data_IF_017998170254
#
_entry.id   IF_017998170254
#
_cell.length_a   1.000
_cell.length_b   1.000
_cell.length_c   1.000
_cell.angle_alpha   90.00
_cell.angle_beta   90.00
_cell.angle_gamma   90.00
#
_symmetry.space_group_name_H-M   'P 1'
#
loop_
_entity.id
_entity.type
_entity.pdbx_description
1 polymer ?
#
# COMPACT_ATOMS: atom_id res chain seq x y z
N UNK A 1 32.73 -3.66 -7.55
CA UNK A 1 33.43 -3.39 -6.28
C UNK A 1 32.92 -3.42 -5.04
N UNK A 2 33.18 -4.87 -4.18
CA UNK A 2 32.42 -4.61 -2.96
C UNK A 2 33.20 -3.63 -1.83
N UNK A 3 32.06 -3.08 -1.57
CA UNK A 3 32.32 -2.29 -0.56
C UNK A 3 32.53 -2.96 0.86
N UNK A 4 33.30 -2.76 1.79
CA UNK A 4 33.30 -3.20 3.26
C UNK A 4 32.13 -3.21 4.14
N UNK A 5 31.51 -1.88 4.11
CA UNK A 5 30.51 -1.50 4.67
C UNK A 5 29.60 -0.89 3.92
N UNK A 6 28.45 -0.69 4.09
CA UNK A 6 27.30 0.23 3.84
C UNK A 6 25.99 0.22 4.49
N UNK A 7 25.88 1.57 5.23
CA UNK A 7 24.97 1.09 6.20
C UNK A 7 24.02 2.73 5.66
N UNK A 8 22.61 2.21 5.98
CA UNK A 8 21.29 3.39 6.18
C UNK A 8 20.51 3.30 7.70
N UNK A 9 20.16 4.11 7.57
CA UNK A 9 19.47 4.58 9.54
C UNK A 9 18.34 5.12 8.85
N UNK A 10 17.18 4.56 10.33
CA UNK A 10 15.81 5.52 9.95
C UNK A 10 15.23 5.61 11.43
N UNK A 11 15.42 6.88 11.80
CA UNK A 11 14.64 7.57 12.81
C UNK A 11 13.18 7.79 13.28
N UNK A 12 13.06 6.59 14.23
CA UNK A 12 11.55 6.87 14.49
C UNK A 12 11.19 8.45 15.38
N UNK A 13 10.04 8.63 15.04
CA UNK A 13 9.56 9.73 15.36
C UNK A 13 8.81 9.68 16.99
N UNK A 14 8.67 10.06 18.02
CA UNK A 14 7.88 10.37 19.04
C UNK A 14 6.36 9.35 19.54
N UNK A 15 5.92 8.59 20.51
CA UNK A 15 5.16 7.89 20.00
C UNK A 15 5.18 6.55 19.70
N UNK A 16 6.18 6.24 18.38
CA UNK A 16 6.23 5.27 18.11
C UNK A 16 7.25 4.06 18.24
N UNK A 17 7.18 3.21 18.70
CA UNK A 17 7.85 2.27 19.30
C UNK A 17 7.96 0.57 18.48
N UNK A 18 9.14 -0.10 18.49
CA UNK A 18 9.77 -0.73 17.22
C UNK A 18 10.42 -1.80 18.28
N UNK A 19 10.15 -2.97 17.64
CA UNK A 19 11.31 -4.16 17.69
C UNK A 19 11.69 -5.01 17.20
N UNK A 20 13.23 -5.27 17.13
CA UNK A 20 13.50 -6.14 15.90
C UNK A 20 14.27 -7.60 16.35
N UNK A 21 13.66 -8.55 16.10
CA UNK A 21 13.85 -10.07 16.56
C UNK A 21 13.94 -11.09 15.36
N UNK A 22 15.50 -11.36 14.88
CA UNK A 22 15.47 -12.23 13.50
C UNK A 22 15.10 -11.44 12.40
N UNK A 23 15.51 -10.25 11.97
CA UNK A 23 15.17 -9.81 10.90
C UNK A 23 13.82 -9.48 10.96
N UNK A 24 12.90 -9.70 11.59
CA UNK A 24 11.20 -9.73 11.79
C UNK A 24 11.49 -7.76 12.39
N UNK A 25 10.77 -6.79 11.66
CA UNK A 25 10.53 -5.92 12.24
C UNK A 25 9.22 -5.27 12.35
N UNK A 26 8.62 -5.20 13.45
CA UNK A 26 7.25 -5.13 14.12
C UNK A 26 7.36 -3.54 14.63
N UNK A 27 6.51 -2.39 14.24
CA UNK A 27 6.14 -1.10 14.67
C UNK A 27 5.25 -1.12 14.95
N UNK A 28 4.94 -0.24 15.99
CA UNK A 28 3.86 -0.07 17.30
C UNK A 28 3.65 1.26 17.30
N UNK A 29 2.23 1.92 16.98
CA UNK A 29 1.92 3.66 17.21
C UNK A 29 0.65 3.54 17.51
N UNK A 30 0.02 4.64 16.89
CA UNK A 30 -1.15 5.31 17.87
C UNK A 30 -2.60 4.56 16.87
N UNK A 31 -1.99 4.02 15.55
CA UNK A 31 -3.40 3.36 14.52
C UNK A 31 -3.01 1.88 14.70
N UNK A 32 -1.93 1.46 15.39
CA UNK A 32 -2.47 0.14 15.50
C UNK A 32 -0.55 -0.35 15.49
N UNK A 33 -0.77 -1.34 15.01
CA UNK A 33 1.02 -2.72 15.08
C UNK A 33 0.86 -3.14 13.95
N UNK A 34 1.87 -2.90 12.84
CA UNK A 34 2.36 -3.59 12.00
C UNK A 34 3.66 -4.51 11.80
N UNK A 35 3.56 -5.38 11.27
CA UNK A 35 4.62 -6.62 11.61
C UNK A 35 5.16 -7.29 9.75
N UNK A 36 6.61 -7.12 9.55
CA UNK A 36 7.14 -7.16 8.36
C UNK A 36 8.79 -8.49 8.35
N UNK A 37 8.36 -8.78 7.78
CA UNK A 37 9.33 -10.04 7.76
C UNK A 37 10.55 -9.53 6.60
N UNK A 38 11.97 -9.58 7.07
CA UNK A 38 12.68 -9.25 6.39
C UNK A 38 14.03 -10.92 6.06
N UNK A 39 13.57 -11.54 6.35
CA UNK A 39 14.53 -12.83 6.84
C UNK A 39 15.10 -13.05 4.92
N UNK A 40 14.53 -13.00 3.89
CA UNK A 40 14.72 -13.48 2.84
C UNK A 40 15.50 -12.53 2.12
N UNK A 41 16.35 -11.32 2.95
CA UNK A 41 17.74 -11.22 2.57
C UNK A 41 18.46 -10.80 3.61
N UNK A 42 20.24 -11.33 3.22
CA UNK A 42 21.07 -11.02 3.89
C UNK A 42 21.41 -10.07 4.36
N UNK A 43 20.67 -9.38 5.58
CA UNK A 43 21.13 -7.82 5.79
C UNK A 43 21.04 -7.70 7.63
N UNK A 44 22.07 -6.88 7.94
CA UNK A 44 21.55 -6.53 9.14
C UNK A 44 20.93 -5.54 9.76
N UNK A 45 19.98 -5.94 10.66
CA UNK A 45 19.16 -4.89 11.17
C UNK A 45 19.51 -5.12 12.78
N UNK A 46 19.94 -3.91 13.09
CA UNK A 46 20.34 -3.23 14.09
C UNK A 46 19.60 -2.46 15.09
N UNK A 47 19.50 -2.34 15.94
CA UNK A 47 19.08 -0.95 16.82
C UNK A 47 20.01 -0.21 17.40
N UNK A 48 20.22 1.16 17.11
CA UNK A 48 21.14 1.47 17.84
C UNK A 48 20.05 2.76 18.06
N UNK A 49 20.92 3.07 19.55
CA UNK A 49 20.47 3.63 20.62
C UNK A 49 18.74 3.80 20.61
N UNK A 50 17.99 4.65 21.50
CA UNK A 50 16.21 4.30 21.66
C UNK A 50 15.58 4.43 20.26
N UNK A 51 15.79 5.29 19.05
CA UNK A 51 15.05 5.96 17.98
C UNK A 51 15.51 5.58 17.08
N UNK A 52 16.87 4.82 17.13
CA UNK A 52 17.17 4.85 15.37
C UNK A 52 17.59 3.36 15.06
N UNK A 53 17.14 2.87 14.01
CA UNK A 53 17.45 1.94 13.41
C UNK A 53 18.57 1.80 12.28
N UNK A 54 19.65 1.07 12.50
CA UNK A 54 20.47 0.66 11.23
C UNK A 54 20.60 -0.62 10.65
N UNK A 55 20.32 -0.43 9.38
CA UNK A 55 20.65 -1.41 8.20
C UNK A 55 21.27 -1.64 7.67
N UNK A 56 22.51 -2.27 7.58
CA UNK A 56 23.89 -2.34 7.18
C UNK A 56 24.22 -3.87 6.94
N UNK A 57 24.89 -3.70 5.58
CA UNK A 57 25.71 -5.18 5.33
C UNK A 57 27.05 -4.75 4.73
N UNK A 58 28.01 -5.68 5.12
CA UNK A 58 29.00 -6.15 5.14
C UNK A 58 29.43 -6.56 4.15
N UNK A 59 30.55 -6.48 3.17
CA UNK A 59 31.19 -6.86 1.91
C UNK A 59 30.14 -6.59 0.60
N UNK A 60 29.05 -6.29 0.66
CA UNK A 60 28.01 -5.99 0.01
C UNK A 60 28.33 -6.03 -1.62
N UNK A 61 27.56 -6.37 -2.47
CA UNK A 61 27.42 -6.13 -3.84
C UNK A 61 26.67 -5.10 -4.50
N UNK A 62 26.60 -5.03 -5.36
CA UNK A 62 26.02 -3.57 -6.41
C UNK A 62 24.12 -4.21 -6.05
N UNK A 63 24.03 -5.33 -6.24
CA UNK A 63 22.57 -5.76 -6.09
C UNK A 63 21.82 -5.65 -4.52
N UNK A 64 22.81 -6.11 -3.47
CA UNK A 64 22.41 -6.13 -1.84
C UNK A 64 22.45 -5.04 -1.40
N UNK A 65 23.52 -4.22 -2.09
CA UNK A 65 23.60 -2.64 -1.19
C UNK A 65 22.18 -1.80 -1.87
N UNK A 66 21.68 -2.13 -3.01
CA UNK A 66 20.63 -1.77 -3.42
C UNK A 66 19.08 -1.49 -2.23
N UNK A 67 19.52 -3.11 -1.83
CA UNK A 67 17.86 -3.59 -1.39
C UNK A 67 18.34 -2.75 0.37
N UNK A 68 19.70 -2.35 1.04
CA UNK A 68 19.60 -1.67 2.00
C UNK A 68 18.59 -0.78 2.16
N UNK A 69 18.72 0.54 1.27
CA UNK A 69 17.89 1.32 1.19
C UNK A 69 15.72 1.23 0.98
N UNK A 70 16.03 -0.19 0.07
CA UNK A 70 14.50 -0.57 0.08
C UNK A 70 13.97 -0.81 1.98
N UNK A 71 15.05 -1.48 2.17
CA UNK A 71 14.53 -1.81 3.68
C UNK A 71 14.21 -0.70 4.76
N UNK A 72 15.00 0.54 4.54
CA UNK A 72 14.82 1.23 4.33
C UNK A 72 13.50 2.50 4.77
N UNK A 73 13.75 2.46 3.37
CA UNK A 73 12.13 2.42 2.63
C UNK A 73 10.42 1.98 2.83
N UNK A 74 10.78 0.41 3.15
CA UNK A 74 10.02 -0.16 3.79
C UNK A 74 9.03 0.36 5.49
N UNK A 75 10.70 0.50 6.15
CA UNK A 75 10.09 0.80 7.29
C UNK A 75 9.57 2.14 7.66
N UNK A 76 10.06 3.30 7.02
CA UNK A 76 9.55 4.70 6.66
C UNK A 76 8.13 4.61 6.42
N UNK A 77 7.59 3.81 5.15
CA UNK A 77 6.55 3.69 5.43
C UNK A 77 5.50 3.00 6.28
N UNK A 78 6.25 2.00 6.84
CA UNK A 78 5.80 1.26 8.17
C UNK A 78 5.18 2.23 9.44
N UNK A 79 6.35 3.67 9.64
CA UNK A 79 6.04 4.84 10.61
C UNK A 79 5.05 5.72 9.96
N UNK A 80 5.10 5.62 8.88
CA UNK A 80 3.81 6.55 8.17
C UNK A 80 2.57 5.99 8.24
N UNK A 81 2.43 4.70 8.22
CA UNK A 81 1.32 3.70 8.18
C UNK A 81 0.80 3.96 9.65
N UNK A 82 1.37 3.34 10.47
CA UNK A 82 0.89 3.34 12.10
C UNK A 82 0.62 4.99 12.59
N UNK A 83 1.17 6.17 11.91
CA UNK A 83 0.78 7.22 12.51
C UNK A 83 -0.29 8.18 11.67
N UNK A 84 -0.12 8.23 10.67
CA UNK A 84 -1.00 9.07 9.81
C UNK A 84 -1.85 7.74 8.93
N UNK A 85 -1.32 6.69 8.88
CA UNK A 85 -2.28 5.95 7.94
C UNK A 85 -2.30 6.40 6.29
N UNK A 86 -2.64 5.69 5.11
CA UNK A 86 -2.95 5.94 3.78
C UNK A 86 -4.16 5.69 3.05
N UNK A 87 -4.26 6.70 2.30
CA UNK A 87 -6.14 6.80 1.63
C UNK A 87 -5.44 6.91 0.17
N UNK A 88 -6.25 6.08 -0.42
CA UNK A 88 -6.32 5.72 -1.82
C UNK A 88 -7.85 6.41 -2.36
N UNK A 89 -7.89 7.65 -2.92
CA UNK A 89 -9.02 7.90 -3.83
C UNK A 89 -9.38 7.34 -5.02
N UNK A 90 -9.79 6.96 -5.57
CA UNK A 90 -10.09 5.97 -7.02
C UNK A 90 -11.77 6.46 -7.69
N UNK A 91 -11.65 6.81 -9.11
CA UNK A 91 -12.98 7.26 -9.46
C UNK A 91 -12.97 6.64 -10.51
N UNK A 92 -14.46 5.72 -10.75
CA UNK A 92 -14.65 5.54 -11.94
C UNK A 92 -14.84 6.40 -12.76
N UNK A 93 -14.66 6.07 -14.57
CA UNK A 93 -14.58 7.00 -15.54
C UNK A 93 -15.50 6.19 -16.47
N UNK A 94 -16.55 6.18 -16.97
CA UNK A 94 -17.47 5.82 -18.04
C UNK A 94 -18.04 6.88 -19.15
N UNK A 95 -18.14 6.21 -20.54
CA UNK A 95 -18.63 7.13 -21.43
C UNK A 95 -19.71 7.17 -21.88
N UNK A 96 -20.72 5.48 -21.80
CA UNK A 96 -22.14 5.41 -21.87
C UNK A 96 -22.61 4.73 -20.59
N UNK A 97 -21.92 3.49 -20.47
CA UNK A 97 -22.51 2.44 -19.13
C UNK A 97 -22.34 3.04 -18.16
N UNK A 98 -23.00 3.49 -17.20
CA UNK A 98 -22.75 3.73 -15.69
C UNK A 98 -22.16 2.87 -14.73
N UNK A 99 -20.80 2.73 -14.12
CA UNK A 99 -20.42 1.78 -13.04
C UNK A 99 -21.25 1.95 -12.06
N UNK A 100 -21.65 0.72 -11.51
CA UNK A 100 -21.89 0.74 -10.43
C UNK A 100 -20.99 0.12 -9.21
N UNK A 101 -20.77 0.59 -7.97
CA UNK A 101 -19.60 0.60 -7.12
C UNK A 101 -20.61 -0.07 -6.18
N UNK A 102 -20.41 -1.65 -5.23
CA UNK A 102 -21.19 -1.47 -4.13
C UNK A 102 -19.97 -2.39 -3.39
N UNK A 103 -20.70 -2.27 -2.15
CA UNK A 103 -19.45 -3.14 -0.78
C UNK A 103 -20.50 -3.88 -0.15
N UNK A 104 -19.94 -5.52 -0.50
CA UNK A 104 -20.49 -6.22 -0.15
C UNK A 104 -19.52 -6.88 1.01
N UNK A 105 -20.21 -7.64 1.91
CA UNK A 105 -19.38 -8.48 3.25
C UNK A 105 -18.94 -7.33 4.10
N UNK A 106 -19.97 -6.32 4.77
CA UNK A 106 -19.21 -5.45 5.79
C UNK A 106 -18.07 -4.53 5.26
N UNK A 107 -17.70 -4.42 3.75
CA UNK A 107 -16.51 -4.08 3.04
C UNK A 107 -15.59 -4.36 2.67
N UNK A 108 -15.75 -5.71 3.05
CA UNK A 108 -14.21 -6.49 2.71
C UNK A 108 -15.02 -7.20 1.01
N UNK A 109 -15.55 -6.95 0.33
CA UNK A 109 -15.84 -7.85 -0.70
C UNK A 109 -16.27 -6.07 -1.91
N UNK A 110 -15.37 -5.73 -2.70
CA UNK A 110 -16.38 -4.72 -3.99
C UNK A 110 -16.80 -5.80 -5.29
N UNK A 111 -18.07 -4.99 -5.22
CA UNK A 111 -18.68 -5.45 -6.36
C UNK A 111 -18.70 -4.45 -7.38
N UNK A 112 -18.48 -4.85 -7.97
CA UNK A 112 -18.60 -3.70 -9.56
C UNK A 112 -19.55 -4.78 -10.58
N UNK A 113 -20.44 -3.70 -10.95
CA UNK A 113 -21.53 -4.13 -11.92
C UNK A 113 -21.69 -3.10 -13.20
N UNK A 114 -22.12 -3.24 -14.20
CA UNK A 114 -22.43 -2.54 -15.42
C UNK A 114 -21.14 -2.29 -16.40
N UNK A 115 -20.42 -2.70 -16.14
CA UNK A 115 -19.09 -2.25 -16.66
C UNK A 115 -18.70 -2.15 -18.16
N UNK A 116 -18.47 -1.82 -19.26
CA UNK A 116 -19.08 -1.40 -20.14
C UNK A 116 -20.44 -2.64 -20.63
N UNK A 117 -21.76 -2.23 -19.78
CA UNK A 117 -22.63 -3.35 -20.08
C UNK A 117 -22.75 -4.89 -20.00
N UNK A 118 -21.38 -5.50 -19.10
CA UNK A 118 -21.53 -6.81 -19.06
C UNK A 118 -22.25 -6.87 -18.05
N UNK A 119 -23.30 -8.29 -18.41
CA UNK A 119 -23.81 -9.08 -17.28
C UNK A 119 -22.84 -9.56 -16.12
N UNK A 120 -21.81 -10.02 -16.28
CA UNK A 120 -21.27 -10.51 -15.21
C UNK A 120 -21.08 -9.32 -14.00
N UNK A 121 -20.86 -10.21 -12.97
CA UNK A 121 -19.97 -9.12 -11.69
C UNK A 121 -18.96 -9.20 -11.36
N UNK A 122 -18.42 -8.50 -11.24
CA UNK A 122 -16.74 -8.67 -11.14
C UNK A 122 -16.27 -8.53 -9.32
N UNK A 123 -15.58 -9.55 -8.44
CA UNK A 123 -15.79 -8.87 -7.26
C UNK A 123 -14.40 -8.54 -6.85
N UNK A 124 -13.81 -8.12 -6.23
CA UNK A 124 -12.53 -7.85 -6.21
C UNK A 124 -12.39 -8.14 -4.15
N UNK A 125 -12.15 -9.19 -3.96
CA UNK A 125 -11.94 -9.26 -2.19
C UNK A 125 -10.08 -8.32 -1.81
N UNK A 126 -11.12 -7.54 -0.65
CA UNK A 126 -9.76 -6.67 0.27
C UNK A 126 -9.17 -7.44 0.92
N UNK A 127 -7.80 -7.08 0.98
CA UNK A 127 -6.32 -7.71 1.41
C UNK A 127 -6.59 -6.99 3.44
N UNK A 128 -7.13 -8.01 4.16
CA UNK A 128 -6.91 -7.48 5.50
C UNK A 128 -6.00 -6.61 6.03
N UNK A 129 -7.37 -5.26 6.99
CA UNK A 129 -6.90 -4.54 7.63
C UNK A 129 -6.64 -3.61 6.67
N UNK A 130 -7.57 -3.30 5.52
CA UNK A 130 -8.27 -2.15 4.62
C UNK A 130 -9.41 -2.09 4.27
N UNK A 131 -10.02 -0.89 4.68
CA UNK A 131 -11.52 -0.52 4.33
C UNK A 131 -11.73 0.06 3.31
N UNK A 132 -12.92 0.34 3.00
CA UNK A 132 -13.26 0.65 1.13
C UNK A 132 -14.28 1.37 1.43
N UNK A 133 -14.55 2.85 1.48
CA UNK A 133 -15.74 3.72 1.65
C UNK A 133 -16.21 4.53 0.16
N UNK A 134 -17.37 4.36 -0.10
CA UNK A 134 -17.96 5.64 -1.37
C UNK A 134 -18.08 6.63 -0.59
N UNK A 135 -17.54 7.78 -1.55
CA UNK A 135 -17.25 8.81 -1.00
C UNK A 135 -18.75 9.51 -0.99
N UNK A 136 -19.40 10.73 -0.07
CA UNK A 136 -19.82 10.81 0.15
C UNK A 136 -20.35 12.59 -0.48
N UNK A 137 -18.81 12.93 -0.74
CA UNK A 137 -18.72 14.50 -1.33
C UNK A 137 -18.73 14.47 -2.85
N UNK A 138 -18.11 13.42 -3.15
CA UNK A 138 -17.97 13.38 -4.75
C UNK A 138 -18.23 11.80 -5.59
N UNK A 139 -19.32 12.26 -6.50
CA UNK A 139 -20.31 10.76 -7.11
C UNK A 139 -19.06 10.41 -7.50
N UNK A 140 -19.16 8.95 -7.88
CA UNK A 140 -18.58 8.20 -8.37
C UNK A 140 -16.94 7.99 -8.05
N UNK A 141 -16.83 8.37 -6.77
CA UNK A 141 -15.43 7.76 -5.87
C UNK A 141 -15.05 7.15 -5.28
N UNK A 142 -14.65 6.24 -5.10
CA UNK A 142 -14.45 5.29 -4.14
C UNK A 142 -12.92 5.98 -3.16
N UNK A 143 -13.06 5.43 -2.00
CA UNK A 143 -12.08 5.87 -0.75
C UNK A 143 -11.55 4.34 -0.56
N UNK A 144 -9.96 4.37 -0.59
CA UNK A 144 -9.66 3.10 0.08
C UNK A 144 -8.38 3.45 1.22
N UNK A 145 -8.81 3.07 2.79
CA UNK A 145 -8.03 3.28 3.38
C UNK A 145 -7.35 1.99 4.52
N UNK A 146 -6.28 2.42 4.08
CA UNK A 146 -5.62 1.47 5.75
C UNK A 146 -4.02 1.44 6.53
N UNK A 147 -3.69 0.71 7.09
CA UNK A 147 -2.32 1.16 7.70
C UNK A 147 -1.05 0.91 7.07
N UNK A 148 -1.55 -0.24 6.35
CA UNK A 148 -0.18 -0.49 5.34
C UNK A 148 -0.15 -0.34 3.67
N UNK A 149 0.90 0.21 3.30
CA UNK A 149 0.51 1.33 2.12
C UNK A 149 0.66 -0.24 1.14
N UNK A 150 1.44 -1.62 1.20
CA UNK A 150 1.37 -2.34 0.02
C UNK A 150 0.02 -2.73 0.13
N UNK A 151 -0.83 -3.18 1.15
CA UNK A 151 -2.48 -3.91 1.18
C UNK A 151 -3.14 -2.92 0.73
N UNK A 152 -2.96 -1.94 0.51
CA UNK A 152 -3.98 -0.42 0.15
C UNK A 152 -3.54 -0.38 -1.15
N UNK A 153 -2.39 -0.31 -1.59
CA UNK A 153 -1.92 -0.14 -2.86
C UNK A 153 -2.80 -1.20 -3.92
N UNK A 154 -2.65 -2.59 -3.10
CA UNK A 154 -3.07 -3.73 -4.28
C UNK A 154 -4.19 -3.81 -4.18
N UNK A 155 -5.01 -3.98 -3.07
CA UNK A 155 -6.26 -3.53 -3.36
C UNK A 155 -6.84 -2.51 -4.13
N UNK A 156 -6.24 -1.09 -4.18
CA UNK A 156 -6.59 -0.71 -5.49
C UNK A 156 -6.15 -1.09 -6.95
N UNK A 157 -4.96 -1.62 -7.08
CA UNK A 157 -4.51 -2.25 -7.97
C UNK A 157 -5.53 -3.35 -8.70
N UNK A 158 -5.82 -4.45 -7.70
CA UNK A 158 -7.11 -5.27 -8.08
C UNK A 158 -7.99 -4.37 -8.86
N UNK A 159 -8.50 -4.08 -8.29
CA UNK A 159 -9.66 -3.41 -8.16
C UNK A 159 -9.47 -2.46 -10.07
N UNK A 160 -8.53 -1.54 -10.55
CA UNK A 160 -8.53 -1.02 -11.11
C UNK A 160 -8.02 -2.40 -11.97
N UNK A 161 -7.40 -2.95 -12.28
CA UNK A 161 -6.63 -4.34 -13.31
C UNK A 161 -8.21 -5.13 -13.39
N UNK A 162 -9.20 -5.67 -12.62
CA UNK A 162 -10.54 -5.99 -13.08
C UNK A 162 -10.98 -5.33 -13.92
N UNK A 163 -10.96 -4.06 -13.98
CA UNK A 163 -11.95 -2.78 -14.91
C UNK A 163 -11.39 -2.26 -16.11
N UNK A 164 -10.08 -3.08 -16.37
CA UNK A 164 -8.96 -2.97 -17.89
C UNK A 164 -9.94 -3.85 -18.66
N UNK A 165 -10.56 -2.43 -19.89
CA UNK A 165 -10.89 -3.33 -21.47
C UNK A 165 -10.02 -4.38 -21.95
N UNK A 166 -10.24 -5.15 -22.42
CA UNK A 166 -10.10 -6.05 -23.38
C UNK A 166 -10.53 -6.40 -24.62
N UNK A 167 -10.22 -6.69 -25.96
CA UNK A 167 -10.35 -6.54 -26.87
C UNK A 167 -11.13 -5.50 -27.95
N UNK A 168 -10.94 -4.27 -26.62
CA UNK A 168 -11.24 -3.16 -27.74
C UNK A 168 -9.79 -2.01 -27.61
N UNK A 169 -9.98 -1.19 -28.27
CA UNK A 169 -8.82 -0.18 -28.56
C UNK A 169 -8.69 0.97 -27.10
N UNK A 170 -7.94 0.34 -26.24
CA UNK A 170 -8.17 1.32 -24.79
C UNK A 170 -7.99 2.92 -24.78
N UNK A 171 -7.51 3.04 -26.27
CA UNK A 171 -7.51 4.80 -26.25
C UNK A 171 -9.10 5.31 -26.48
N UNK A 172 -9.78 4.41 -27.13
CA UNK A 172 -11.50 5.19 -27.31
C UNK A 172 -11.96 4.50 -25.88
N UNK A 173 -11.98 3.76 -25.73
CA UNK A 173 -12.50 2.80 -24.56
C UNK A 173 -12.09 3.22 -23.39
N UNK A 174 -11.87 4.30 -22.73
CA UNK A 174 -11.80 4.95 -21.20
C UNK A 174 -12.05 4.17 -20.23
N UNK A 175 -13.04 3.72 -20.15
CA UNK A 175 -13.91 3.43 -18.80
C UNK A 175 -12.90 2.45 -18.03
N UNK A 176 -13.54 2.74 -16.76
CA UNK A 176 -12.32 1.96 -15.90
C UNK A 176 -12.40 2.71 -14.48
N UNK A 177 -11.74 2.16 -13.50
CA UNK A 177 -12.10 2.47 -12.30
C UNK A 177 -10.15 2.80 -11.72
N UNK A 178 -9.70 4.09 -11.94
CA UNK A 178 -8.39 4.60 -11.58
C UNK A 178 -8.36 5.55 -10.05
N UNK A 179 -6.92 5.44 -9.79
CA UNK A 179 -6.64 5.65 -8.77
C UNK A 179 -6.23 7.45 -9.10
N UNK A 180 -7.01 8.28 -8.29
CA UNK A 180 -6.87 9.75 -8.39
C UNK A 180 -5.77 10.18 -7.67
N UNK A 181 -6.21 9.74 -6.56
CA UNK A 181 -5.04 10.62 -5.35
C UNK A 181 -4.59 9.35 -4.37
N UNK A 182 -3.40 10.12 -4.08
CA UNK A 182 -2.54 8.84 -2.77
C UNK A 182 -2.25 9.61 -2.25
N UNK A 183 -2.80 9.79 -0.72
CA UNK A 183 -2.76 11.03 0.71
C UNK A 183 -2.93 10.47 1.95
N UNK A 184 -2.57 10.69 2.35
CA UNK A 184 -2.78 10.23 4.41
C UNK A 184 -3.85 10.42 4.43
N UNK A 185 -4.26 9.81 5.55
CA UNK A 185 -5.77 9.60 6.32
C UNK A 185 -6.12 11.39 7.24
N UNK A 186 -4.79 11.00 8.19
CA UNK A 186 -4.02 12.25 8.90
C UNK A 186 -3.38 13.62 8.14
N UNK A 187 -4.00 14.23 7.62
CA UNK A 187 -3.11 16.00 7.57
C UNK A 187 -2.13 16.02 8.36
N UNK A 188 -0.89 16.77 8.05
CA UNK A 188 -0.05 16.88 8.73
C UNK A 188 -0.35 18.18 9.89
#
# INVERSE_FOLDING_TARGET
MKLIESSDTVKFPEGVKFSVKNRLVKVTGPRGTLTRDFRHLNIEITQEGANILRVRKWFGIRKELAAIRTVCSHIVNMIKGVTKGFRYKMRSVYAHFPINITLQEKGEVIEIRNFLGEKFVRRVKLPEGVSAAISTKLKDELIIDGNDVQKVSQAAARIQQSTTVKNKDIRKFLDGIYVSEKVTVADD
#
